data_IF_218353552866
#
_entry.id   IF_218353552866
#
_cell.length_a   1.000
_cell.length_b   1.000
_cell.length_c   1.000
_cell.angle_alpha   90.00
_cell.angle_beta   90.00
_cell.angle_gamma   90.00
#
_symmetry.space_group_name_H-M   'P 1'
#
loop_
_entity.id
_entity.type
_entity.pdbx_description
1 polymer ?
#
# COMPACT_ATOMS: atom_id res chain seq x y z
N UNK A 1 -1.64 25.50 6.49
CA UNK A 1 -2.26 24.30 7.49
C UNK A 1 -2.50 23.34 6.44
N UNK A 2 -3.40 23.07 6.20
CA UNK A 2 -4.42 22.22 5.65
C UNK A 2 -3.70 21.28 4.31
N UNK A 3 -2.96 21.83 3.90
CA UNK A 3 -2.28 21.73 2.52
C UNK A 3 -1.44 20.75 2.58
N UNK A 4 -0.61 21.50 3.97
CA UNK A 4 1.16 20.51 4.31
C UNK A 4 0.43 19.78 5.20
N UNK A 5 -0.69 19.51 5.51
CA UNK A 5 -1.09 18.17 6.23
C UNK A 5 -1.18 17.13 5.08
N UNK A 6 -1.94 17.66 3.98
CA UNK A 6 -2.46 16.64 2.92
C UNK A 6 -1.20 16.00 2.08
N UNK A 7 -0.29 17.32 1.99
CA UNK A 7 1.30 16.73 1.68
C UNK A 7 1.61 15.28 2.23
N UNK A 8 2.06 15.52 3.65
CA UNK A 8 2.57 14.94 4.49
C UNK A 8 1.66 13.44 4.90
N UNK A 9 0.50 13.21 4.57
CA UNK A 9 -0.65 12.29 4.33
C UNK A 9 -0.36 11.85 3.03
N UNK A 10 0.01 12.35 2.39
CA UNK A 10 0.36 11.55 0.75
C UNK A 10 1.81 10.67 0.77
N UNK A 11 2.97 12.11 1.03
CA UNK A 11 3.82 11.15 1.26
C UNK A 11 4.47 9.80 2.65
N UNK A 12 3.16 9.79 3.64
CA UNK A 12 3.01 8.65 4.46
C UNK A 12 2.68 7.55 3.57
N UNK A 13 1.34 7.61 3.07
CA UNK A 13 0.97 6.80 2.10
C UNK A 13 1.86 6.02 0.86
N UNK A 14 2.90 6.88 0.43
CA UNK A 14 3.77 6.62 -0.38
C UNK A 14 5.18 5.93 0.11
N UNK A 15 5.40 6.22 0.94
CA UNK A 15 6.73 5.63 1.82
C UNK A 15 6.25 4.49 2.18
N UNK A 16 4.64 4.42 2.89
CA UNK A 16 4.35 2.91 3.48
C UNK A 16 4.05 1.78 2.38
N UNK A 17 3.38 2.60 1.21
CA UNK A 17 3.68 1.54 -0.37
C UNK A 17 4.78 0.95 -0.54
N UNK A 18 6.19 2.05 -0.65
CA UNK A 18 7.60 1.71 -1.07
C UNK A 18 8.15 0.44 0.44
N UNK A 19 7.47 0.65 1.29
CA UNK A 19 8.48 -0.43 2.18
C UNK A 19 7.81 -1.40 2.50
N UNK A 20 6.07 -1.56 2.01
CA UNK A 20 5.07 -2.71 1.38
C UNK A 20 6.39 -3.51 0.23
N UNK A 21 5.95 -2.54 -0.71
CA UNK A 21 6.84 -2.99 -1.73
C UNK A 21 8.30 -3.94 -1.60
N UNK A 22 9.02 -3.00 -0.87
CA UNK A 22 10.63 -3.63 -0.86
C UNK A 22 10.60 -4.55 0.50
N UNK A 23 9.78 -4.80 0.83
CA UNK A 23 9.02 -5.84 2.33
C UNK A 23 8.58 -7.11 1.20
N UNK A 24 8.21 -6.69 0.00
CA UNK A 24 7.42 -8.22 -0.75
C UNK A 24 8.13 -8.88 -1.71
N UNK A 25 9.49 -8.14 -1.80
CA UNK A 25 10.28 -9.44 -2.75
C UNK A 25 11.78 -9.29 -1.96
N UNK A 26 11.73 -10.77 -0.89
CA UNK A 26 12.47 -11.30 -0.06
C UNK A 26 13.21 -12.09 -1.15
N UNK A 27 14.93 -12.43 -1.17
CA UNK A 27 15.54 -13.28 -1.86
C UNK A 27 14.72 -14.62 -1.57
N UNK A 28 15.00 -15.62 -2.52
CA UNK A 28 14.91 -17.22 -2.34
C UNK A 28 15.85 -17.95 -0.87
N UNK A 29 16.81 -17.53 -0.68
CA UNK A 29 17.40 -17.58 -0.02
C UNK A 29 17.05 -16.85 2.07
N UNK A 30 16.19 -15.89 1.77
CA UNK A 30 15.67 -15.81 2.78
C UNK A 30 14.32 -16.40 3.21
N UNK A 31 13.21 -16.30 1.79
CA UNK A 31 12.14 -17.07 1.67
C UNK A 31 12.51 -18.78 2.63
N UNK A 32 13.42 -19.52 1.79
CA UNK A 32 13.78 -20.69 2.26
C UNK A 32 14.25 -20.72 4.05
N UNK A 33 15.23 -19.28 4.55
CA UNK A 33 15.56 -20.05 5.83
C UNK A 33 14.21 -19.61 6.76
N UNK A 34 13.68 -18.37 6.08
CA UNK A 34 12.39 -17.54 7.11
C UNK A 34 11.35 -19.08 6.90
N UNK A 35 11.19 -19.80 6.20
CA UNK A 35 10.50 -21.63 5.78
C UNK A 35 11.16 -22.29 6.83
N UNK A 36 12.19 -22.40 7.29
CA UNK A 36 13.01 -23.22 7.98
C UNK A 36 12.99 -23.62 9.10
N UNK A 37 13.17 -21.98 9.71
CA UNK A 37 12.71 -21.15 10.69
C UNK A 37 11.40 -21.43 11.56
N UNK A 38 10.45 -20.96 10.63
CA UNK A 38 8.94 -20.83 10.85
C UNK A 38 8.98 -22.56 11.61
N UNK A 39 9.13 -23.75 10.71
CA UNK A 39 9.27 -25.05 10.85
C UNK A 39 9.78 -25.68 12.34
N UNK A 40 10.98 -24.98 12.19
CA UNK A 40 11.54 -25.27 13.41
C UNK A 40 10.91 -24.92 14.39
N UNK A 41 10.58 -23.78 14.57
CA UNK A 41 10.18 -23.32 16.12
C UNK A 41 8.39 -23.41 15.88
N UNK A 42 7.86 -24.17 15.36
CA UNK A 42 6.31 -24.66 15.48
C UNK A 42 5.78 -25.51 16.24
N UNK A 43 5.25 -25.26 17.58
CA UNK A 43 4.82 -26.10 18.33
C UNK A 43 3.33 -26.04 18.61
N UNK A 44 2.55 -27.39 18.09
CA UNK A 44 0.81 -27.06 17.92
C UNK A 44 0.63 -27.17 19.01
N UNK A 45 -0.55 -26.14 19.61
CA UNK A 45 -1.12 -25.93 20.84
C UNK A 45 -2.39 -26.46 21.12
N UNK A 46 -3.25 -26.74 21.83
CA UNK A 46 -4.48 -27.06 21.74
C UNK A 46 -4.98 -26.66 23.14
N UNK A 47 -5.57 -26.35 23.17
CA UNK A 47 -6.67 -25.68 24.50
C UNK A 47 -5.28 -25.07 25.67
N UNK A 48 -4.58 -23.97 24.94
CA UNK A 48 -3.59 -23.21 25.90
C UNK A 48 -2.55 -24.32 26.26
N UNK A 49 -2.43 -25.38 26.06
CA UNK A 49 -1.27 -26.14 26.34
C UNK A 49 -0.44 -26.76 24.86
N UNK A 50 0.61 -27.04 25.05
CA UNK A 50 1.74 -27.96 23.76
C UNK A 50 0.97 -29.38 23.91
N UNK A 51 1.01 -29.92 22.15
CA UNK A 51 0.42 -30.87 22.41
C UNK A 51 1.64 -31.76 21.91
N UNK A 52 1.71 -33.28 21.91
CA UNK A 52 2.99 -34.02 22.29
C UNK A 52 2.51 -34.62 20.75
N UNK A 53 3.80 -35.50 20.02
CA UNK A 53 3.14 -36.19 18.76
C UNK A 53 2.43 -37.37 18.88
N UNK A 54 1.72 -37.47 19.94
CA UNK A 54 0.22 -38.50 19.64
C UNK A 54 -0.62 -38.28 20.44
N UNK A 55 -0.87 -36.88 20.33
CA UNK A 55 -1.75 -35.81 21.10
C UNK A 55 -3.06 -35.55 19.91
N UNK A 56 -4.26 -35.47 20.36
CA UNK A 56 -5.26 -35.26 18.93
C UNK A 56 -6.02 -34.43 20.03
N UNK A 57 -6.45 -32.85 18.98
CA UNK A 57 -7.15 -31.48 19.61
C UNK A 57 -8.52 -31.89 19.07
N UNK A 58 -9.64 -31.45 19.90
CA UNK A 58 -10.87 -31.42 19.45
C UNK A 58 -10.95 -30.18 19.31
N UNK A 59 -11.71 -29.60 17.97
CA UNK A 59 -11.83 -28.46 17.71
C UNK A 59 -13.59 -27.98 18.45
N UNK A 60 -13.51 -27.42 19.13
CA UNK A 60 -15.00 -27.17 19.26
C UNK A 60 -15.79 -25.87 19.08
N UNK A 61 -16.66 -26.01 18.43
CA UNK A 61 -17.40 -24.92 17.77
C UNK A 61 -16.95 -25.27 15.71
N UNK A 62 -18.63 -25.13 15.21
CA UNK A 62 -18.48 -25.44 13.79
C UNK A 62 -17.63 -26.40 12.64
N UNK A 63 -18.14 -27.99 12.63
CA UNK A 63 -17.05 -28.95 11.73
C UNK A 63 -16.99 -29.23 13.22
N UNK A 64 -16.82 -30.27 13.73
CA UNK A 64 -16.23 -31.22 14.89
C UNK A 64 -15.45 -31.68 14.19
N UNK A 65 -13.83 -31.48 13.54
CA UNK A 65 -13.20 -32.46 13.09
C UNK A 65 -12.09 -32.68 14.14
N UNK A 66 -11.72 -34.17 14.35
CA UNK A 66 -10.58 -34.09 14.93
C UNK A 66 -9.80 -33.93 14.37
N UNK A 67 -8.25 -32.63 15.47
CA UNK A 67 -6.88 -32.76 13.55
C UNK A 67 -5.95 -33.40 14.93
N UNK A 68 -5.11 -33.88 14.42
CA UNK A 68 -3.93 -34.42 14.88
C UNK A 68 -2.80 -33.66 15.02
N UNK A 69 -1.88 -34.54 16.27
CA UNK A 69 -0.72 -33.28 16.06
C UNK A 69 -0.08 -33.31 14.38
N UNK A 70 -0.10 -34.74 13.88
CA UNK A 70 0.66 -34.41 12.69
C UNK A 70 -0.02 -34.10 11.26
N UNK A 71 -1.32 -34.06 11.55
CA UNK A 71 -2.33 -33.18 10.41
C UNK A 71 -1.83 -31.77 11.04
N UNK A 72 -1.39 -31.25 12.23
CA UNK A 72 -1.48 -29.67 12.57
C UNK A 72 0.13 -29.37 12.18
N UNK A 73 0.71 -30.27 12.02
CA UNK A 73 2.09 -30.23 11.50
C UNK A 73 2.32 -30.00 9.81
N UNK A 74 1.51 -30.74 9.71
CA UNK A 74 1.32 -31.07 8.42
C UNK A 74 0.86 -29.94 7.26
N UNK A 75 0.19 -29.48 8.44
CA UNK A 75 -1.18 -28.37 7.51
C UNK A 75 -0.10 -27.20 7.30
N UNK A 76 0.52 -26.79 8.65
CA UNK A 76 1.41 -25.39 9.19
C UNK A 76 2.58 -25.97 8.58
N UNK A 77 3.47 -26.61 7.60
CA UNK A 77 4.62 -27.12 7.07
C UNK A 77 3.89 -26.57 5.42
N UNK A 78 2.59 -27.40 5.10
CA UNK A 78 2.18 -26.75 3.75
C UNK A 78 2.30 -25.02 3.51
N UNK A 79 1.29 -24.76 4.23
CA UNK A 79 1.12 -23.60 4.46
C UNK A 79 2.46 -22.63 4.87
N UNK A 80 3.48 -22.97 5.20
CA UNK A 80 4.74 -22.20 5.56
C UNK A 80 6.15 -22.71 4.47
N UNK A 81 5.19 -23.52 3.28
CA UNK A 81 6.54 -24.13 2.51
C UNK A 81 6.54 -22.44 1.70
N UNK A 82 8.23 -23.10 0.84
CA UNK A 82 8.37 -21.66 0.45
C UNK A 82 7.57 -21.10 -0.57
N UNK A 83 6.66 -22.66 -1.17
CA UNK A 83 5.52 -22.10 -2.62
C UNK A 83 4.36 -21.14 -1.37
N UNK A 84 4.27 -21.58 -0.50
CA UNK A 84 3.32 -21.21 0.73
C UNK A 84 3.26 -19.82 0.79
N UNK A 85 4.64 -19.11 1.24
CA UNK A 85 5.06 -17.88 1.52
C UNK A 85 5.03 -16.97 0.50
N UNK A 86 5.58 -17.62 -0.93
CA UNK A 86 5.44 -16.78 -1.90
C UNK A 86 3.94 -16.24 -2.10
N UNK A 87 2.97 -16.75 -2.51
CA UNK A 87 1.85 -16.12 -2.23
C UNK A 87 1.44 -15.27 -1.44
N UNK A 88 1.44 -15.39 0.06
CA UNK A 88 1.31 -14.37 0.89
C UNK A 88 2.31 -13.03 0.65
N UNK A 89 3.50 -12.88 -0.33
CA UNK A 89 4.59 -12.11 -0.33
C UNK A 89 3.40 -11.66 -1.85
N UNK A 90 3.00 -12.17 -2.72
CA UNK A 90 2.24 -11.74 -3.77
C UNK A 90 0.82 -10.92 -3.07
N UNK A 91 0.34 -10.88 -1.95
CA UNK A 91 -0.91 -10.68 -1.73
C UNK A 91 -0.26 -9.40 -0.98
N UNK A 92 0.94 -9.27 -0.44
CA UNK A 92 1.51 -8.41 0.37
C UNK A 92 1.83 -6.93 -0.70
N UNK A 93 2.25 -7.36 -1.95
CA UNK A 93 2.68 -6.59 -3.21
C UNK A 93 2.08 -6.13 -3.74
N UNK A 94 0.72 -6.93 -3.78
CA UNK A 94 -0.56 -5.87 -4.21
C UNK A 94 -0.78 -4.66 -3.84
N UNK A 95 -0.93 -5.08 -2.56
CA UNK A 95 -1.39 -4.09 -1.10
C UNK A 95 -0.21 -3.01 -0.70
N UNK A 96 1.36 -3.01 -1.05
CA UNK A 96 2.27 -2.66 -1.15
C UNK A 96 1.68 -1.56 -2.56
N UNK A 97 1.55 -2.09 -3.68
CA UNK A 97 1.16 -1.53 -5.01
C UNK A 97 0.05 -0.36 -4.61
N UNK A 98 -1.35 -1.10 -4.51
CA UNK A 98 -2.44 -0.37 -4.00
C UNK A 98 -2.04 0.86 -3.55
N UNK A 99 -1.18 1.14 -1.98
CA UNK A 99 -1.18 2.23 -0.93
C UNK A 99 -0.09 3.02 -1.80
N UNK A 100 1.08 2.50 -2.80
CA UNK A 100 1.60 3.58 -3.57
C UNK A 100 0.84 4.09 -4.37
N UNK A 101 -0.13 3.56 -5.36
CA UNK A 101 -0.91 4.54 -6.49
C UNK A 101 -1.83 5.42 -5.82
N UNK A 102 -2.18 4.89 -4.22
CA UNK A 102 -3.39 5.89 -3.81
C UNK A 102 -2.15 7.13 -3.33
N UNK A 103 -1.15 6.95 -2.81
CA UNK A 103 0.00 8.03 -2.22
C UNK A 103 -0.09 8.86 -3.43
N UNK A 104 1.10 8.26 -4.78
CA UNK A 104 1.19 9.10 -5.74
C UNK A 104 -0.29 9.51 -6.13
N UNK A 105 -1.15 9.14 -6.72
CA UNK A 105 -2.50 9.57 -7.25
C UNK A 105 -3.30 11.08 -6.12
N UNK A 106 -2.86 11.12 -4.61
CA UNK A 106 -3.38 11.65 -3.86
C UNK A 106 -2.09 12.98 -3.68
N UNK A 107 -0.47 12.71 -4.35
CA UNK A 107 0.28 13.55 -4.62
C UNK A 107 -0.12 14.22 -5.80
N UNK A 108 -0.08 13.70 -6.67
CA UNK A 108 -0.45 14.23 -7.99
C UNK A 108 -2.16 15.75 -8.21
N UNK A 109 -2.89 15.23 -6.99
CA UNK A 109 -4.11 16.24 -6.94
C UNK A 109 -3.69 17.16 -6.13
N UNK A 110 -2.89 17.13 -5.27
CA UNK A 110 -2.11 18.43 -4.25
C UNK A 110 -1.43 19.02 -5.20
N UNK A 111 -0.65 18.60 -5.78
CA UNK A 111 0.22 19.47 -6.53
C UNK A 111 -0.71 20.18 -7.51
N UNK A 112 -1.14 19.45 -8.29
CA UNK A 112 -2.93 20.02 -8.82
C UNK A 112 -3.30 21.23 -8.51
N UNK A 113 -3.76 21.64 -7.37
CA UNK A 113 -4.30 22.43 -6.58
C UNK A 113 -3.21 23.35 -6.10
N UNK A 114 -2.05 22.83 -6.25
CA UNK A 114 -0.84 23.97 -5.68
C UNK A 114 -0.75 24.98 -7.45
N UNK A 115 -0.47 24.49 -8.42
CA UNK A 115 -0.32 24.61 -9.41
C UNK A 115 -1.59 25.58 -9.99
N UNK A 116 -2.54 25.33 -9.95
CA UNK A 116 -4.05 26.31 -9.80
C UNK A 116 -3.82 27.51 -9.04
N UNK A 117 -3.64 27.41 -8.28
CA UNK A 117 -3.50 28.80 -7.13
C UNK A 117 -2.12 29.24 -7.66
N UNK A 118 -1.25 29.18 -8.18
CA UNK A 118 -0.39 29.99 -8.65
C UNK A 118 -0.24 30.44 -10.37
N UNK A 119 -0.68 29.64 -10.82
CA UNK A 119 -1.56 30.45 -12.16
C UNK A 119 -3.00 31.58 -12.09
N UNK A 120 -2.87 32.65 -12.14
CA UNK A 120 -4.18 33.48 -12.45
C UNK A 120 -4.67 32.33 -13.17
N UNK A 121 -6.01 32.87 -13.41
CA UNK A 121 -6.92 32.42 -14.45
C UNK A 121 -6.76 33.27 -15.98
N UNK A 122 -6.23 32.48 -16.99
CA UNK A 122 -6.14 33.34 -18.06
C UNK A 122 -7.19 34.42 -18.37
N UNK A 123 -6.99 35.67 -17.90
CA UNK A 123 -7.69 37.09 -18.29
C UNK A 123 -8.57 36.14 -19.91
N UNK A 124 -9.27 36.58 -19.70
CA UNK A 124 -10.57 36.37 -20.98
C UNK A 124 -9.94 37.65 -21.92
N UNK A 125 -9.65 36.55 -23.17
CA UNK A 125 -9.00 37.45 -24.40
C UNK A 125 -9.82 38.04 -25.10
N UNK A 126 -10.74 38.96 -24.27
CA UNK A 126 -12.16 39.56 -24.83
C UNK A 126 -11.90 41.49 -24.88
N UNK A 127 -10.84 42.14 -24.34
CA UNK A 127 -10.95 43.52 -24.04
C UNK A 127 -9.86 44.29 -25.41
N UNK A 128 -9.41 43.20 -26.52
CA UNK A 128 -8.60 43.89 -27.60
C UNK A 128 -9.17 43.81 -28.50
N UNK A 129 -10.34 44.45 -28.56
CA UNK A 129 -11.23 44.81 -30.21
C UNK A 129 -12.06 46.30 -30.08
N UNK A 130 -11.29 47.72 -29.37
CA UNK A 130 -12.22 48.46 -29.32
C UNK A 130 -11.14 49.82 -29.70
N UNK A 131 -10.85 49.72 -30.74
CA UNK A 131 -10.59 51.21 -31.71
C UNK A 131 -9.38 51.92 -31.03
N UNK A 132 -8.14 51.57 -31.40
CA UNK A 132 -7.03 53.34 -31.86
C UNK A 132 -7.99 53.69 -33.46
N UNK A 133 -7.86 54.32 -33.82
CA UNK A 133 -6.69 55.81 -34.55
C UNK A 133 -6.94 57.17 -34.38
N UNK A 134 -5.52 57.49 -34.60
CA UNK A 134 -5.54 58.83 -34.84
C UNK A 134 -5.46 60.07 -33.64
N UNK A 135 -4.27 60.72 -33.80
CA UNK A 135 -3.73 61.88 -33.18
C UNK A 135 -4.72 62.99 -33.33
N UNK A 136 -5.41 63.89 -32.92
CA UNK A 136 -5.83 65.30 -32.95
C UNK A 136 -4.54 66.15 -32.86
N UNK A 137 -4.38 66.98 -33.54
CA UNK A 137 -3.85 68.23 -33.93
C UNK A 137 -4.49 69.88 -33.11
N UNK A 138 -3.79 70.27 -32.15
CA UNK A 138 -4.77 71.68 -31.54
C UNK A 138 -4.03 72.69 -32.14
N UNK A 139 -5.42 73.16 -32.71
CA UNK A 139 -5.46 74.59 -33.58
C UNK A 139 -6.08 75.03 -32.15
N UNK A 140 -6.00 76.29 -31.64
CA UNK A 140 -6.26 77.36 -31.01
C UNK A 140 -5.97 78.26 -31.78
N UNK A 141 -7.03 79.51 -31.94
CA UNK A 141 -6.75 80.99 -32.13
C UNK A 141 -5.47 81.54 -31.45
#
# INVERSE_FOLDING_TARGET
MKRIIALLITLGFAALGLWALAAAFPSDAQVAQESTDKIASYRPVCDHKEMGPRDTCLRFGGNAKSQTYQEMVDQYNQENSPEGLRGRYDTRKWLGVGLLVVGLGGLALVVRSFVRRRTPPPSSPLDGAGGQPVDQVPLEH
#
